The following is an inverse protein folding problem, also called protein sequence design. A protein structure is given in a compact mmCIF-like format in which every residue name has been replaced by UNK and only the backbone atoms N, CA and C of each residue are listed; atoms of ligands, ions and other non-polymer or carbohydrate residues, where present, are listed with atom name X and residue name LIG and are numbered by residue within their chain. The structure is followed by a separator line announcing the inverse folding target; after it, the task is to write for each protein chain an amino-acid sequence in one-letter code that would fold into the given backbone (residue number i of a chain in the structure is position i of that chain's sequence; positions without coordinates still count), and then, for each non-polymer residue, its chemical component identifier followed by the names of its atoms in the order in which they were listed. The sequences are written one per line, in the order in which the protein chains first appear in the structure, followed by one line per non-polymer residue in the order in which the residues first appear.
data_IF_506501837856
#
_entry.id   IF_506501837856
#
_cell.length_a   1.000
_cell.length_b   1.000
_cell.length_c   1.000
_cell.angle_alpha   90.00
_cell.angle_beta   90.00
_cell.angle_gamma   90.00
#
_symmetry.space_group_name_H-M   'P 1'
#
loop_
_entity.id
_entity.type
_entity.pdbx_description
1 polymer ?
#
# COMPACT_ATOMS: atom_id res chain seq x y z
N UNK A 1 19.36 -11.48 -21.10
CA UNK A 1 18.98 -10.46 -19.98
C UNK A 1 17.82 -9.50 -20.77
N UNK A 2 16.86 -9.10 -20.19
CA UNK A 2 16.48 -8.26 -20.55
C UNK A 2 16.91 -6.74 -20.37
N UNK A 3 16.02 -5.97 -21.48
CA UNK A 3 16.55 -4.43 -21.45
C UNK A 3 15.94 -3.72 -20.95
N UNK A 4 16.87 -2.56 -19.68
CA UNK A 4 16.39 -1.88 -18.82
C UNK A 4 15.17 -1.23 -19.36
N UNK A 5 14.97 -0.82 -20.20
CA UNK A 5 13.60 0.19 -20.87
C UNK A 5 12.32 -0.92 -20.90
N UNK A 6 12.86 -2.03 -20.91
CA UNK A 6 11.68 -3.19 -21.04
C UNK A 6 10.96 -3.12 -19.56
N UNK A 7 12.01 -3.23 -18.93
CA UNK A 7 11.71 -3.73 -17.25
C UNK A 7 10.83 -2.34 -16.60
N UNK A 8 11.84 -1.36 -17.20
CA UNK A 8 10.66 -0.13 -16.72
C UNK A 8 9.55 0.30 -17.05
N UNK A 9 9.64 -0.38 -18.51
CA UNK A 9 7.77 0.29 -19.57
C UNK A 9 6.99 -0.70 -18.68
N UNK A 10 7.15 -2.23 -18.15
CA UNK A 10 6.56 -3.22 -17.48
C UNK A 10 6.06 -2.07 -15.78
N UNK A 11 7.35 -2.16 -15.49
CA UNK A 11 6.51 -1.42 -13.90
C UNK A 11 6.10 -0.22 -14.22
N UNK A 12 6.34 0.73 -14.99
CA UNK A 12 5.26 1.67 -15.24
C UNK A 12 4.04 1.58 -15.30
N UNK A 13 3.88 0.45 -16.53
CA UNK A 13 2.54 -0.40 -17.03
C UNK A 13 1.63 -0.95 -15.38
N UNK A 14 2.59 -1.58 -15.06
CA UNK A 14 2.06 -2.35 -13.79
C UNK A 14 1.23 -1.49 -12.50
N UNK A 15 1.93 -0.39 -12.14
CA UNK A 15 1.98 0.71 -11.49
C UNK A 15 0.65 1.69 -12.04
N UNK A 16 0.20 1.84 -13.38
CA UNK A 16 -0.77 2.44 -13.80
C UNK A 16 -2.12 1.48 -13.61
N UNK A 17 -1.74 0.18 -13.17
CA UNK A 17 -2.92 -0.91 -13.34
C UNK A 17 -3.31 -0.80 -12.19
N UNK A 18 -2.45 -0.48 -11.38
CA UNK A 18 -2.52 -0.57 -9.44
C UNK A 18 -3.11 0.57 -9.31
N UNK A 19 -2.83 1.78 -9.51
CA UNK A 19 -3.29 2.80 -9.84
C UNK A 19 -4.56 2.99 -9.31
N UNK A 20 -5.33 2.52 -10.80
CA UNK A 20 -6.57 2.22 -11.08
C UNK A 20 -7.43 1.64 -10.24
N UNK A 21 -6.69 0.15 -9.95
CA UNK A 21 -7.56 -0.44 -9.30
C UNK A 21 -7.36 -0.06 -7.70
N UNK A 22 -6.67 0.96 -6.84
CA UNK A 22 -6.48 1.66 -5.69
C UNK A 22 -7.78 2.82 -5.48
N UNK A 23 -7.75 3.29 -7.06
CA UNK A 23 -9.07 4.13 -6.97
C UNK A 23 -10.07 3.61 -6.77
N UNK A 24 -10.59 2.55 -7.54
CA UNK A 24 -11.73 2.07 -7.41
C UNK A 24 -12.16 1.26 -6.03
N UNK A 25 -10.92 0.92 -5.42
CA UNK A 25 -11.51 0.62 -3.98
C UNK A 25 -11.40 1.37 -2.75
N UNK A 26 -10.71 3.02 -3.09
CA UNK A 26 -10.93 4.08 -2.34
C UNK A 26 -12.60 4.63 -2.64
N UNK A 27 -13.14 4.55 -3.77
CA UNK A 27 -14.26 4.70 -4.18
C UNK A 27 -15.28 4.09 -3.36
N UNK A 28 -15.37 2.98 -3.03
CA UNK A 28 -16.06 1.38 -2.27
C UNK A 28 -15.77 2.34 -1.02
N UNK A 29 -14.53 2.11 -0.19
CA UNK A 29 -14.16 2.76 0.99
C UNK A 29 -15.11 3.80 1.43
N UNK A 30 -15.50 5.06 0.22
CA UNK A 30 -15.77 6.01 0.75
C UNK A 30 -17.31 6.19 0.57
N UNK A 31 -18.03 4.98 0.04
CA UNK A 31 -19.24 4.93 -0.18
C UNK A 31 -19.73 3.89 0.47
N UNK A 32 -19.03 3.29 1.49
CA UNK A 32 -19.43 2.47 3.23
C UNK A 32 -18.98 3.10 4.18
N UNK A 33 -17.92 4.29 4.06
CA UNK A 33 -17.36 5.22 5.24
C UNK A 33 -18.51 5.16 6.00
N UNK A 34 -19.52 5.71 5.92
CA UNK A 34 -20.25 5.94 6.97
C UNK A 34 -21.09 4.73 7.57
N UNK A 35 -21.24 3.49 7.01
CA UNK A 35 -21.06 2.27 7.71
C UNK A 35 -20.17 1.33 8.36
N UNK A 36 -19.02 1.87 8.37
CA UNK A 36 -17.72 1.16 8.32
C UNK A 36 -17.12 2.11 9.69
N UNK A 37 -18.18 3.60 9.57
CA UNK A 37 -17.53 4.53 11.29
C UNK A 37 -18.55 3.97 12.30
N UNK A 38 -19.82 3.85 12.10
CA UNK A 38 -21.21 3.03 12.64
C UNK A 38 -20.22 1.79 13.37
N UNK A 39 -19.96 0.51 12.25
CA UNK A 39 -19.44 -0.51 13.28
C UNK A 39 -18.40 -0.32 14.55
N UNK A 40 -17.74 0.65 13.87
CA UNK A 40 -16.29 1.09 14.86
C UNK A 40 -16.94 2.13 16.28
N UNK A 41 -17.95 2.67 15.91
CA UNK A 41 -18.43 3.69 17.17
C UNK A 41 -19.53 2.35 17.98
N UNK A 42 -20.61 1.28 17.08
CA UNK A 42 -20.99 0.31 17.96
C UNK A 42 -20.03 -0.53 18.77
N UNK A 43 -19.09 -0.83 18.80
CA UNK A 43 -17.55 -1.44 19.27
C UNK A 43 -17.19 -0.80 20.21
N UNK A 44 -16.76 0.69 19.94
CA UNK A 44 -15.66 1.44 20.95
C UNK A 44 -16.91 1.97 22.00
N UNK A 45 -18.02 2.11 21.59
CA UNK A 45 -19.01 2.36 22.56
C UNK A 45 -19.88 2.14 23.45
N UNK A 46 -20.01 0.37 23.11
CA UNK A 46 -20.95 -0.50 23.77
C UNK A 46 -20.38 -0.56 25.48
N UNK A 47 -19.72 -0.05 26.00
CA UNK A 47 -19.23 0.12 27.33
C UNK A 47 -20.02 1.26 27.95
N UNK A 48 -20.29 2.10 27.20
CA UNK A 48 -20.69 3.47 27.18
C UNK A 48 -22.55 3.29 27.84
N UNK A 49 -23.09 2.65 26.58
CA UNK A 49 -24.04 1.86 26.73
C UNK A 49 -24.31 1.42 28.25
N UNK A 50 -23.35 -0.08 28.44
CA UNK A 50 -23.51 -0.77 29.89
C UNK A 50 -23.42 0.42 31.09
N UNK A 51 -22.78 1.53 31.13
CA UNK A 51 -22.68 2.39 31.88
C UNK A 51 -23.90 3.11 32.17
N UNK A 52 -24.63 3.87 30.87
CA UNK A 52 -25.58 4.74 30.95
C UNK A 52 -26.88 3.72 31.54
N UNK A 53 -27.27 2.40 31.32
CA UNK A 53 -27.93 1.82 31.63
C UNK A 53 -27.56 0.99 33.22
N UNK A 54 -26.65 1.30 33.63
CA UNK A 54 -26.56 0.96 34.99
C UNK A 54 -26.56 2.38 35.48
N UNK A 55 -26.67 3.72 34.87
CA UNK A 55 -27.46 4.52 36.12
C UNK A 55 -26.21 6.14 36.02
N UNK A 56 -24.97 5.57 35.32
CA UNK A 56 -23.93 6.34 35.81
C UNK A 56 -24.04 7.35 34.97
N UNK A 57 -23.82 8.67 35.50
CA UNK A 57 -23.87 10.17 34.96
C UNK A 57 -22.89 10.83 34.35
N UNK A 58 -23.59 11.17 33.65
CA UNK A 58 -22.83 11.69 32.18
C UNK A 58 -22.29 10.95 30.85
N UNK A 59 -22.90 10.14 31.21
CA UNK A 59 -23.08 9.18 30.09
C UNK A 59 -24.21 9.32 28.44
N UNK A 60 -24.66 10.09 28.87
CA UNK A 60 -26.25 10.62 27.73
C UNK A 60 -25.21 10.95 26.14
N UNK A 61 -24.32 11.31 26.21
CA UNK A 61 -23.81 12.09 24.98
C UNK A 61 -23.36 10.62 24.14
N UNK A 62 -22.46 9.76 24.58
CA UNK A 62 -21.65 8.63 23.92
C UNK A 62 -22.50 6.98 24.01
N UNK A 63 -24.00 7.50 24.93
CA UNK A 63 -25.56 6.24 24.79
C UNK A 63 -25.85 6.61 23.65
N UNK A 64 -26.32 8.31 23.25
CA UNK A 64 -26.69 8.58 22.10
C UNK A 64 -25.92 8.08 20.64
N UNK A 65 -24.49 8.61 20.51
CA UNK A 65 -23.91 8.32 19.57
C UNK A 65 -23.98 6.50 19.15
N UNK A 66 -23.82 5.79 20.60
CA UNK A 66 -23.79 4.04 20.21
C UNK A 66 -25.46 4.25 19.59
N UNK A 67 -26.57 4.68 20.20
CA UNK A 67 -27.99 4.31 19.80
C UNK A 67 -28.00 4.97 17.93
N UNK A 68 -27.25 5.65 17.54
CA UNK A 68 -26.94 6.56 16.15
C UNK A 68 -26.24 5.53 15.53
N UNK A 69 -25.23 4.84 15.93
CA UNK A 69 -24.46 3.62 15.33
C UNK A 69 -25.52 2.42 15.09
N UNK A 70 -26.61 2.08 15.79
CA UNK A 70 -26.52 0.73 15.71
C UNK A 70 -28.27 1.03 15.17
N UNK A 71 -28.49 2.05 14.90
CA UNK A 71 -29.96 2.78 14.45
C UNK A 71 -29.27 2.45 12.60
N UNK A 72 -28.33 2.94 11.98
CA UNK A 72 -27.54 3.29 10.82
C UNK A 72 -27.05 1.74 10.91
N UNK A 73 -26.83 0.76 11.49
CA UNK A 73 -26.00 -0.01 11.11
C UNK A 73 -27.49 -1.28 10.50
N UNK A 74 -28.84 -1.05 11.34
CA UNK A 74 -29.67 -1.72 11.26
C UNK A 74 -30.42 -1.22 10.02
N UNK A 75 -30.52 0.17 9.76
CA UNK A 75 -31.45 0.07 8.25
C UNK A 75 -30.81 0.19 7.26
N UNK A 76 -29.19 -0.09 7.46
CA UNK A 76 -28.04 -0.96 5.89
C UNK A 76 -28.92 -1.86 5.57
N UNK A 77 -30.28 -3.22 6.34
CA UNK A 77 -30.40 -3.94 5.78
C UNK A 77 -29.10 -5.59 5.51
N UNK A 78 -27.72 -5.00 6.19
CA UNK A 78 -26.95 -6.27 5.72
C UNK A 78 -26.00 -6.43 7.32
N UNK A 79 -26.32 -7.78 7.52
CA UNK A 79 -25.71 -8.22 9.26
C UNK A 79 -24.26 -7.90 9.40
N UNK A 80 -24.08 -7.15 10.94
CA UNK A 80 -22.51 -6.73 11.02
C UNK A 80 -21.71 -7.70 10.44
N UNK A 81 -21.96 -9.19 10.80
CA UNK A 81 -20.79 -9.91 10.64
C UNK A 81 -20.36 -9.82 9.39
N UNK A 82 -21.22 -9.38 8.00
CA UNK A 82 -20.70 -9.55 6.53
C UNK A 82 -19.97 -8.06 6.45
N UNK A 83 -20.72 -7.07 7.13
CA UNK A 83 -20.39 -5.97 7.04
C UNK A 83 -18.96 -5.46 7.72
N UNK A 84 -18.71 -6.08 8.57
CA UNK A 84 -16.93 -6.27 9.31
C UNK A 84 -16.32 -6.81 7.93
N UNK A 85 -16.57 -7.88 7.26
CA UNK A 85 -15.79 -9.15 6.42
C UNK A 85 -15.71 -8.43 5.23
N UNK A 86 -16.41 -7.62 5.02
CA UNK A 86 -16.51 -6.71 3.70
C UNK A 86 -15.37 -5.50 3.81
N UNK A 87 -15.38 -5.23 5.13
CA UNK A 87 -14.51 -3.65 5.74
C UNK A 87 -12.94 -4.63 5.69
N UNK A 88 -13.05 -5.77 6.44
CA UNK A 88 -11.74 -6.71 6.37
C UNK A 88 -11.08 -6.80 5.19
N UNK A 89 -11.72 -7.27 4.17
CA UNK A 89 -11.16 -8.18 3.12
C UNK A 89 -11.09 -6.67 2.14
N UNK A 90 -11.52 -5.12 2.65
CA UNK A 90 -11.14 -4.06 1.50
C UNK A 90 -9.77 -3.04 1.98
N UNK A 91 -9.85 -4.00 3.21
CA UNK A 91 -8.66 -3.37 4.00
C UNK A 91 -7.71 -4.07 3.98
N UNK A 92 -7.63 -4.87 3.09
CA UNK A 92 -6.50 -6.14 2.98
C UNK A 92 -5.91 -6.13 1.41
N UNK A 93 -7.15 -5.63 0.53
CA UNK A 93 -7.23 -5.51 -0.65
C UNK A 93 -6.19 -3.93 -1.05
N UNK A 94 -6.37 -2.79 -0.17
CA UNK A 94 -5.92 -1.88 0.01
C UNK A 94 -4.61 -1.56 0.46
N UNK A 95 -4.37 -2.70 1.40
CA UNK A 95 -2.91 -2.94 1.72
C UNK A 95 -2.26 -3.38 0.79
N UNK A 96 -2.63 -4.45 0.48
CA UNK A 96 -1.93 -5.74 -0.98
C UNK A 96 -1.40 -4.58 -2.27
N UNK A 97 -2.38 -3.56 -2.44
CA UNK A 97 -2.22 -2.85 -3.20
C UNK A 97 -1.26 -1.58 -3.58
N UNK A 98 -1.35 -1.10 -1.98
CA UNK A 98 -0.16 0.00 -1.55
C UNK A 98 0.96 -0.71 -1.74
N UNK A 99 1.30 -1.86 -1.46
CA UNK A 99 2.20 -2.38 -0.91
C UNK A 99 2.76 -2.75 -2.59
N UNK A 100 2.21 -2.82 -3.34
CA UNK A 100 2.76 -3.64 -4.56
C UNK A 100 2.82 -2.38 -5.65
N UNK A 101 2.18 -1.09 -5.39
CA UNK A 101 2.41 0.46 -5.75
C UNK A 101 3.98 0.99 -5.39
N UNK A 102 4.04 0.71 -3.93
CA UNK A 102 5.61 0.87 -3.63
C UNK A 102 6.76 -0.20 -4.28
N UNK A 103 6.31 -1.17 -4.86
CA UNK A 103 7.04 -2.19 -5.29
C UNK A 103 7.10 -2.06 -6.71
N UNK A 104 6.46 -0.99 -7.20
CA UNK A 104 6.20 -0.90 -8.94
C UNK A 104 7.01 0.38 -9.03
N UNK A 105 7.01 1.14 -7.89
CA UNK A 105 7.94 2.68 -7.85
C UNK A 105 9.29 2.66 -7.70
N UNK A 106 9.47 1.39 -6.70
CA UNK A 106 10.75 1.20 -6.64
C UNK A 106 11.72 0.18 -7.51
N UNK A 107 11.15 -0.11 -8.22
CA UNK A 107 11.60 -0.96 -9.27
C UNK A 107 11.84 -0.02 -10.72
N UNK A 108 11.12 1.10 -10.74
CA UNK A 108 11.31 1.98 -11.68
C UNK A 108 12.43 3.38 -11.43
N UNK A 109 12.37 3.48 -10.28
CA UNK A 109 13.27 4.33 -9.34
C UNK A 109 14.94 3.56 -9.73
N UNK A 110 14.44 2.17 -9.24
CA UNK A 110 16.08 1.56 -9.28
C UNK A 110 16.62 1.56 -11.01
N UNK A 111 15.26 1.52 -11.87
CA UNK A 111 16.02 1.27 -13.49
C UNK A 111 16.45 2.94 -13.80
N UNK A 112 15.90 4.06 -12.92
CA UNK A 112 16.25 5.44 -13.52
C UNK A 112 17.79 5.22 -12.86
N UNK A 113 17.77 5.08 -11.81
CA UNK A 113 19.36 4.70 -11.40
C UNK A 113 20.27 4.53 -11.64
N UNK A 114 20.33 3.33 -12.22
CA UNK A 114 21.04 2.49 -13.11
C UNK A 114 20.91 3.08 -14.30
N UNK A 115 20.27 3.28 -15.05
CA UNK A 115 20.09 4.13 -16.42
C UNK A 115 21.10 5.83 -16.47
N UNK A 116 21.02 6.54 -14.88
CA UNK A 116 21.95 7.32 -14.69
C UNK A 116 23.13 7.47 -14.20
N UNK A 117 23.37 5.98 -14.06
CA UNK A 117 24.65 5.72 -13.52
C UNK A 117 25.37 4.55 -14.85
N UNK A 118 24.78 4.42 -15.59
CA UNK A 118 25.14 3.50 -16.63
C UNK A 118 26.61 4.23 -17.27
N UNK A 119 26.71 5.62 -17.86
CA UNK A 119 27.60 5.71 -18.08
C UNK A 119 29.04 5.70 -17.08
N UNK A 120 29.03 6.02 -15.74
CA UNK A 120 30.18 5.61 -15.03
C UNK A 120 30.38 4.67 -14.67
N UNK A 121 29.53 3.59 -14.82
CA UNK A 121 29.74 2.08 -14.43
C UNK A 121 30.47 1.67 -16.07
N UNK A 122 30.02 1.95 -16.70
CA UNK A 122 30.86 1.30 -18.56
C UNK A 122 32.29 2.29 -18.39
N UNK A 123 32.47 3.43 -17.72
CA UNK A 123 33.63 3.67 -17.28
C UNK A 123 34.55 2.88 -16.56
N UNK A 124 34.12 2.96 -15.50
CA UNK A 124 34.62 1.92 -14.60
C UNK A 124 35.29 0.58 -14.72
N UNK A 125 34.23 -0.11 -15.50
CA UNK A 125 34.29 -1.16 -16.68
C UNK A 125 35.58 -1.19 -17.53
N UNK A 126 35.66 -0.09 -18.25
CA UNK A 126 37.06 0.27 -19.20
C UNK A 126 38.32 0.51 -18.77
N UNK A 127 38.44 1.40 -17.68
CA UNK A 127 39.22 1.93 -16.85
C UNK A 127 39.81 0.18 -16.19
N UNK A 128 39.39 -0.63 -15.61
CA UNK A 128 39.54 -2.16 -15.20
C UNK A 128 40.15 -3.16 -16.27
N UNK A 129 39.18 -3.00 -17.24
CA UNK A 129 39.97 -3.66 -18.50
C UNK A 129 40.98 -3.30 -19.03
N UNK A 130 42.07 -1.95 -19.39
CA UNK A 130 42.59 -1.64 -19.29
C UNK A 130 44.13 -1.63 -18.40
N UNK A 131 43.20 -1.75 -17.27
CA UNK A 131 44.51 -1.88 -16.14
C UNK A 131 44.66 -3.45 -16.06
N UNK A 132 43.74 -4.52 -16.38
CA UNK A 132 44.40 -5.92 -16.24
C UNK A 132 45.40 -5.83 -17.76
N UNK A 133 44.87 -5.81 -18.47
CA UNK A 133 45.91 -5.68 -20.29
C UNK A 133 47.04 -5.10 -19.68
N UNK A 134 47.54 -3.88 -18.65
CA UNK A 134 48.59 -3.13 -18.43
C UNK A 134 49.13 -4.35 -17.96
N UNK A 135 48.45 -4.84 -16.37
CA UNK A 135 49.33 -6.13 -15.49
C UNK A 135 49.84 -7.10 -16.36
N UNK A 136 48.77 -7.48 -17.64
CA UNK A 136 49.70 -8.90 -18.31
C UNK A 136 50.90 -8.49 -19.10
N UNK A 137 50.53 -7.39 -19.67
CA UNK A 137 52.11 -6.88 -20.74
C UNK A 137 52.88 -6.99 -19.62
N UNK A 138 53.06 -6.26 -18.47
CA UNK A 138 53.92 -5.71 -17.80
C UNK A 138 54.29 -7.72 -16.71
N UNK A 139 53.76 -8.86 -16.97
CA UNK A 139 54.10 -10.07 -16.31
C UNK A 139 54.54 -10.69 -17.86
N UNK A 140 54.18 -10.40 -19.07
CA UNK A 140 55.04 -10.81 -19.83
C UNK A 140 56.53 -10.07 -20.50
N UNK A 141 56.45 -8.83 -20.02
CA UNK A 141 57.91 -8.20 -20.11
C UNK A 141 59.00 -8.78 -19.32
N UNK A 142 58.63 -9.63 -18.05
CA UNK A 142 59.15 -9.84 -17.30
C UNK A 142 59.56 -10.90 -17.45
N UNK A 143 59.11 -12.02 -17.77
CA UNK A 143 59.22 -13.04 -18.67
C UNK A 143 60.63 -13.20 -19.84
#
# INVERSE_FOLDING_TARGET
AEDLSAVRARAEETLASLMKQRTILNVRKKKRRALYDALSDAEALAPARDCYESGMPGMEEPFARYMDAVSALEQCGIHREQLMAEKAELYRQLADVNREIRRARKEISMCDTIERNRPQMEHDIHVAEAKAKEVERDEYRRR
#
